data_IF_304576974361
#
_entry.id   IF_304576974361
#
_cell.length_a   1.000
_cell.length_b   1.000
_cell.length_c   1.000
_cell.angle_alpha   90.00
_cell.angle_beta   90.00
_cell.angle_gamma   90.00
#
_symmetry.space_group_name_H-M   'P 1'
#
loop_
_entity.id
_entity.type
_entity.pdbx_description
1 polymer ?
#
# COMPACT_ATOMS: atom_id res chain seq x y z
N UNK A 1 -10.28 -67.18 17.17
CA UNK A 1 -9.41 -65.56 17.07
C UNK A 1 -8.42 -65.58 16.21
N UNK A 2 -8.16 -65.44 14.99
CA UNK A 2 -6.41 -65.42 14.22
C UNK A 2 -6.10 -64.25 14.56
N UNK A 3 -4.58 -63.96 14.89
CA UNK A 3 -3.95 -62.75 15.45
C UNK A 3 -3.90 -62.04 14.68
N UNK A 4 -4.88 -61.74 13.40
CA UNK A 4 -5.12 -60.45 12.52
C UNK A 4 -6.58 -59.93 13.08
N UNK A 5 -7.59 -60.65 13.64
CA UNK A 5 -8.99 -60.43 14.35
C UNK A 5 -8.51 -59.00 15.35
N UNK A 6 -7.67 -59.84 16.21
CA UNK A 6 -7.22 -58.67 17.17
C UNK A 6 -6.45 -57.54 16.90
N UNK A 7 -5.57 -57.43 15.94
CA UNK A 7 -5.07 -56.34 15.59
C UNK A 7 -5.91 -55.10 14.83
N UNK A 8 -7.06 -55.79 14.19
CA UNK A 8 -8.00 -54.96 13.08
C UNK A 8 -8.89 -54.01 14.85
N UNK A 9 -9.64 -55.12 15.82
CA UNK A 9 -10.45 -54.52 16.88
C UNK A 9 -9.65 -53.10 17.78
N UNK A 10 -7.96 -53.69 17.90
CA UNK A 10 -7.30 -52.31 18.21
C UNK A 10 -7.13 -51.24 17.83
N UNK A 11 -6.85 -51.23 16.27
CA UNK A 11 -6.55 -50.13 15.48
C UNK A 11 -8.07 -49.18 14.94
N UNK A 12 -9.23 -49.96 15.34
CA UNK A 12 -10.79 -49.51 15.47
C UNK A 12 -11.22 -48.66 16.41
N UNK A 13 -10.67 -49.14 17.65
CA UNK A 13 -10.62 -48.66 19.60
C UNK A 13 -9.66 -47.38 19.56
N UNK A 14 -8.68 -47.36 18.85
CA UNK A 14 -7.43 -46.26 19.16
C UNK A 14 -8.06 -45.11 17.50
N UNK A 15 -9.30 -45.51 16.80
CA UNK A 15 -9.11 -44.51 15.55
C UNK A 15 -10.43 -44.05 16.35
N UNK A 16 -11.61 -44.89 17.43
CA UNK A 16 -12.53 -43.90 17.88
C UNK A 16 -12.10 -42.88 19.33
N UNK A 17 -11.53 -43.57 19.83
CA UNK A 17 -10.75 -42.73 20.87
C UNK A 17 -10.03 -41.65 20.20
N UNK A 18 -9.22 -41.00 19.24
CA UNK A 18 -8.50 -39.76 18.77
C UNK A 18 -9.92 -39.24 17.95
N UNK A 19 -10.97 -39.82 17.43
CA UNK A 19 -11.58 -38.78 17.13
C UNK A 19 -13.15 -38.21 18.14
N UNK A 20 -13.03 -38.90 18.64
CA UNK A 20 -14.26 -38.57 20.52
C UNK A 20 -13.29 -37.14 21.40
N UNK A 21 -11.78 -37.69 20.92
CA UNK A 21 -11.05 -36.38 21.47
C UNK A 21 -10.91 -35.58 20.67
N UNK A 22 -10.98 -35.37 19.58
CA UNK A 22 -10.92 -34.00 18.40
C UNK A 22 -12.76 -33.69 18.88
N UNK A 23 -13.45 -34.10 19.22
CA UNK A 23 -14.32 -33.71 19.11
C UNK A 23 -14.86 -32.75 20.42
N UNK A 24 -14.46 -33.11 21.40
CA UNK A 24 -14.40 -32.68 22.59
C UNK A 24 -13.21 -31.78 22.61
N UNK A 25 -12.55 -31.42 21.89
CA UNK A 25 -11.73 -29.97 22.02
C UNK A 25 -12.29 -29.18 21.16
N UNK A 26 -12.79 -29.45 19.96
CA UNK A 26 -13.58 -28.52 19.16
C UNK A 26 -14.27 -27.76 20.01
N UNK A 27 -15.57 -28.83 20.77
CA UNK A 27 -16.51 -28.53 21.39
C UNK A 27 -16.14 -27.35 22.57
N UNK A 28 -14.93 -27.66 23.37
CA UNK A 28 -14.72 -26.88 24.67
C UNK A 28 -14.08 -25.64 23.86
N UNK A 29 -13.33 -25.89 22.91
CA UNK A 29 -12.97 -24.50 21.71
C UNK A 29 -13.99 -23.25 21.72
N UNK A 30 -15.27 -23.97 20.86
CA UNK A 30 -16.48 -23.31 20.67
C UNK A 30 -17.66 -22.44 21.89
N UNK A 31 -17.29 -23.46 22.81
CA UNK A 31 -17.45 -22.90 24.26
C UNK A 31 -17.03 -21.34 25.07
N UNK A 32 -15.77 -21.67 24.58
CA UNK A 32 -14.65 -20.67 25.05
C UNK A 32 -15.00 -19.42 24.49
N UNK A 33 -15.06 -19.61 23.02
CA UNK A 33 -15.37 -18.20 21.98
C UNK A 33 -16.78 -17.59 22.67
N UNK A 34 -18.17 -18.56 22.56
CA UNK A 34 -18.99 -17.83 22.80
C UNK A 34 -19.14 -17.38 24.29
N UNK A 35 -18.32 -17.89 24.95
CA UNK A 35 -18.21 -16.89 26.44
C UNK A 35 -17.10 -15.82 26.29
N UNK A 36 -16.37 -15.61 25.58
CA UNK A 36 -15.58 -14.55 25.10
C UNK A 36 -16.50 -13.27 24.30
N UNK A 37 -17.21 -13.73 23.35
CA UNK A 37 -18.28 -13.12 22.55
C UNK A 37 -18.99 -12.45 23.55
N UNK A 38 -19.65 -13.30 24.72
CA UNK A 38 -20.99 -12.32 25.59
C UNK A 38 -20.06 -11.63 26.53
N UNK A 39 -18.77 -11.71 26.75
CA UNK A 39 -17.98 -10.97 27.79
C UNK A 39 -17.84 -9.86 26.96
N UNK A 40 -17.46 -9.90 25.62
CA UNK A 40 -17.85 -8.44 24.43
C UNK A 40 -18.84 -7.68 24.98
N UNK A 41 -19.41 -8.09 24.58
CA UNK A 41 -20.69 -7.41 24.43
C UNK A 41 -21.65 -6.88 25.50
N UNK A 42 -21.38 -7.44 26.91
CA UNK A 42 -21.96 -7.06 28.11
C UNK A 42 -20.70 -5.93 28.37
N UNK A 43 -19.06 -5.66 27.76
CA UNK A 43 -18.88 -4.60 27.96
C UNK A 43 -18.89 -3.43 27.10
N UNK A 44 -19.49 -3.61 26.31
CA UNK A 44 -19.80 -2.72 25.25
C UNK A 44 -21.00 -2.28 25.25
N UNK A 45 -21.92 -3.12 26.05
CA UNK A 45 -23.67 -1.98 26.43
C UNK A 45 -23.12 -1.24 27.49
N UNK A 46 -22.54 -2.11 28.59
CA UNK A 46 -22.02 -0.84 29.41
C UNK A 46 -21.30 0.26 29.30
N UNK A 47 -20.42 0.33 28.47
CA UNK A 47 -19.88 1.16 27.80
C UNK A 47 -20.55 2.17 27.18
N UNK A 48 -21.74 1.85 26.63
CA UNK A 48 -22.59 2.76 25.79
C UNK A 48 -23.80 3.24 27.00
N UNK A 49 -23.56 2.88 27.64
CA UNK A 49 -24.44 3.31 29.02
C UNK A 49 -24.13 4.34 29.57
N UNK A 50 -22.40 3.91 29.82
CA UNK A 50 -21.70 5.52 30.92
C UNK A 50 -21.29 6.58 29.90
N UNK A 51 -21.00 6.22 28.60
CA UNK A 51 -20.98 7.16 27.82
C UNK A 51 -22.10 8.51 27.92
N UNK A 52 -23.22 7.86 27.88
CA UNK A 52 -24.97 8.75 27.73
C UNK A 52 -25.03 9.59 29.40
N UNK A 53 -23.83 9.63 30.01
CA UNK A 53 -24.69 10.54 31.73
C UNK A 53 -23.66 11.43 32.19
N UNK A 54 -22.51 11.58 31.67
CA UNK A 54 -21.52 12.58 31.88
C UNK A 54 -20.57 13.71 31.18
N UNK A 55 -21.45 13.24 29.72
CA UNK A 55 -21.38 14.47 28.41
C UNK A 55 -22.27 15.40 28.29
N UNK A 56 -23.50 16.06 28.97
CA UNK A 56 -24.10 16.92 28.44
C UNK A 56 -23.76 18.35 29.62
N UNK A 57 -22.30 18.80 28.92
CA UNK A 57 -22.05 20.10 29.16
C UNK A 57 -23.67 21.00 27.98
N UNK A 58 -23.80 22.38 29.04
CA UNK A 58 -24.58 23.09 28.33
C UNK A 58 -23.53 23.91 27.24
N UNK A 59 -24.22 23.60 26.29
CA UNK A 59 -23.60 24.62 25.60
C UNK A 59 -24.54 24.89 24.69
N UNK A 60 -25.11 26.37 24.42
CA UNK A 60 -26.10 26.80 23.98
C UNK A 60 -26.62 26.76 22.55
N UNK A 61 -27.32 25.90 22.09
CA UNK A 61 -27.56 25.61 20.96
C UNK A 61 -29.67 26.48 21.22
N UNK A 62 -29.59 27.94 20.37
CA UNK A 62 -31.21 27.94 20.54
C UNK A 62 -32.18 27.21 19.77
N UNK A 63 -32.61 26.24 20.99
CA UNK A 63 -33.10 24.75 20.60
C UNK A 63 -34.52 25.70 20.41
N UNK A 64 -35.22 26.09 19.07
CA UNK A 64 -36.79 25.99 19.04
C UNK A 64 -37.06 24.82 19.10
N UNK A 65 -37.78 25.11 20.27
CA UNK A 65 -39.02 23.97 20.96
C UNK A 65 -39.87 24.10 19.63
N UNK A 66 -39.82 22.68 19.19
CA UNK A 66 -41.35 22.22 18.30
C UNK A 66 -42.20 21.74 19.26
N UNK A 67 -43.37 22.46 18.53
CA UNK A 67 -44.72 22.17 19.20
C UNK A 67 -45.55 21.19 18.28
N UNK A 68 -46.24 19.96 19.34
CA UNK A 68 -47.22 19.12 18.44
C UNK A 68 -48.30 19.99 18.01
N UNK A 69 -48.64 20.11 16.79
CA UNK A 69 -49.93 20.36 16.23
C UNK A 69 -51.37 20.10 16.93
N UNK A 70 -51.20 18.55 17.06
CA UNK A 70 -52.58 18.22 17.80
C UNK A 70 -52.57 18.18 18.90
N UNK A 71 -51.46 18.27 19.87
CA UNK A 71 -51.64 18.52 21.72
C UNK A 71 -51.02 19.41 22.23
N UNK A 72 -50.68 20.19 20.87
CA UNK A 72 -49.91 21.92 22.13
C UNK A 72 -48.84 21.49 22.92
N UNK A 73 -47.93 20.26 22.48
CA UNK A 73 -46.93 20.27 23.52
C UNK A 73 -46.09 19.91 23.05
N UNK A 74 -44.22 20.39 23.28
CA UNK A 74 -43.15 20.01 23.32
C UNK A 74 -42.67 18.68 22.72
N UNK A 75 -42.78 18.46 21.27
CA UNK A 75 -41.79 17.14 20.70
C UNK A 75 -40.15 16.79 21.26
N UNK A 76 -39.97 15.42 21.53
CA UNK A 76 -38.89 14.67 22.04
C UNK A 76 -38.59 14.52 20.64
N UNK A 77 -37.04 15.22 20.42
CA UNK A 77 -35.97 14.29 19.68
C UNK A 77 -35.59 13.11 19.85
N UNK A 78 -36.44 12.12 18.55
CA UNK A 78 -36.09 10.32 18.93
C UNK A 78 -34.84 10.25 18.30
N UNK A 79 -34.47 11.26 16.97
CA UNK A 79 -33.13 10.65 15.95
C UNK A 79 -32.86 12.23 16.02
N UNK A 80 -31.93 12.50 14.50
CA UNK A 80 -31.43 13.36 13.99
C UNK A 80 -32.71 14.17 12.80
N UNK A 81 -33.52 12.89 12.94
CA UNK A 81 -34.20 13.29 11.71
C UNK A 81 -36.14 13.47 12.37
N UNK A 82 -36.27 12.86 13.16
CA UNK A 82 -37.94 12.56 13.67
C UNK A 82 -37.95 13.02 15.26
N UNK A 83 -39.04 13.44 15.42
CA UNK A 83 -39.34 14.07 16.45
C UNK A 83 -40.70 13.81 16.73
N UNK A 84 -41.05 12.45 18.03
CA UNK A 84 -42.01 11.80 18.47
C UNK A 84 -42.90 12.99 19.71
N UNK A 85 -44.16 13.42 19.53
CA UNK A 85 -45.00 13.93 21.04
C UNK A 85 -45.53 12.59 21.54
N UNK A 86 -44.56 12.93 23.09
CA UNK A 86 -45.16 11.48 24.27
C UNK A 86 -46.64 11.20 24.58
N UNK A 87 -47.21 11.83 23.97
CA UNK A 87 -48.66 11.97 24.52
C UNK A 87 -49.60 11.18 23.41
N UNK A 88 -49.35 11.41 22.12
CA UNK A 88 -50.32 11.48 21.33
C UNK A 88 -49.42 10.28 19.99
N UNK A 89 -48.23 10.29 20.32
CA UNK A 89 -47.05 9.14 19.62
C UNK A 89 -47.07 9.61 18.18
N UNK A 90 -47.22 10.90 17.90
CA UNK A 90 -47.08 11.34 16.69
C UNK A 90 -45.89 11.68 15.91
N UNK A 91 -45.25 11.08 15.00
CA UNK A 91 -43.71 10.70 14.52
C UNK A 91 -43.71 11.89 13.64
N UNK A 92 -43.13 12.93 13.84
CA UNK A 92 -43.14 14.55 12.81
C UNK A 92 -41.28 14.13 12.55
N UNK A 93 -41.49 14.34 11.30
CA UNK A 93 -39.87 14.85 10.45
C UNK A 93 -39.62 16.30 10.76
N UNK A 94 -38.36 16.64 10.92
CA UNK A 94 -37.74 17.87 11.55
C UNK A 94 -37.01 18.40 10.29
N UNK A 95 -37.89 19.13 9.52
CA UNK A 95 -37.60 19.39 8.13
C UNK A 95 -36.19 20.50 8.02
N UNK A 96 -36.19 21.23 9.47
CA UNK A 96 -34.98 22.29 9.52
C UNK A 96 -33.64 21.86 9.41
N UNK A 97 -33.09 20.10 9.85
CA UNK A 97 -31.88 19.76 9.06
C UNK A 97 -31.89 19.02 7.86
N UNK A 98 -33.00 19.07 6.98
CA UNK A 98 -32.04 18.99 5.69
C UNK A 98 -31.78 19.76 4.71
N UNK A 99 -30.55 20.16 4.52
CA UNK A 99 -30.06 20.38 3.33
C UNK A 99 -30.20 19.50 2.33
N UNK A 100 -31.62 19.70 1.34
CA UNK A 100 -31.60 18.91 0.14
C UNK A 100 -30.46 18.15 -0.60
N UNK A 101 -29.70 16.97 -0.80
CA UNK A 101 -29.51 16.42 -1.11
C UNK A 101 -30.32 16.35 -2.75
N UNK A 102 -30.01 16.79 -3.66
CA UNK A 102 -31.04 16.98 -5.04
C UNK A 102 -30.13 15.78 -5.51
N UNK A 103 -30.52 15.16 -6.34
CA UNK A 103 -30.10 13.72 -6.31
C UNK A 103 -29.37 14.02 -8.26
N UNK A 104 -29.00 15.72 -8.45
CA UNK A 104 -27.93 16.07 -9.17
C UNK A 104 -26.83 15.78 -9.00
N UNK A 105 -25.99 14.55 -9.22
CA UNK A 105 -24.71 13.66 -8.97
C UNK A 105 -23.97 14.19 -9.56
N UNK A 106 -23.47 15.24 -9.82
CA UNK A 106 -22.26 16.34 -10.59
C UNK A 106 -22.26 17.92 -10.21
N UNK A 107 -22.85 17.98 -8.76
CA UNK A 107 -21.97 19.22 -8.18
C UNK A 107 -22.19 19.54 -6.73
N UNK A 108 -22.46 18.65 -5.94
CA UNK A 108 -22.67 18.83 -4.49
C UNK A 108 -21.09 18.36 -3.73
N UNK A 109 -20.43 18.47 -3.86
CA UNK A 109 -18.99 18.55 -2.94
C UNK A 109 -19.28 20.01 -1.91
N UNK A 110 -20.42 19.34 -0.76
CA UNK A 110 -20.87 20.23 -0.02
C UNK A 110 -20.55 19.58 1.75
N UNK A 111 -19.42 18.97 1.65
CA UNK A 111 -18.20 18.99 2.80
C UNK A 111 -16.87 18.84 2.50
N UNK A 112 -16.66 20.47 2.49
CA UNK A 112 -14.86 20.83 2.66
C UNK A 112 -15.03 22.38 2.82
N UNK A 113 -14.31 23.09 3.56
CA UNK A 113 -13.93 24.03 3.69
C UNK A 113 -13.88 24.52 2.14
N UNK A 114 -14.65 24.65 1.63
CA UNK A 114 -13.99 25.01 0.17
C UNK A 114 -13.86 26.95 0.08
N UNK A 115 -12.53 27.20 0.10
CA UNK A 115 -12.31 28.63 -0.03
C UNK A 115 -12.65 29.46 -1.31
N UNK A 116 -13.37 30.21 -0.73
CA UNK A 116 -14.31 31.39 -1.19
C UNK A 116 -13.35 31.54 -2.74
N UNK A 117 -14.24 31.42 -3.48
CA UNK A 117 -13.56 31.03 -5.32
C UNK A 117 -13.89 32.24 -6.11
N UNK A 118 -13.42 33.06 -6.54
CA UNK A 118 -13.76 34.22 -7.17
C UNK A 118 -13.98 33.73 -8.32
N UNK A 119 -14.63 33.33 -9.51
CA UNK A 119 -14.79 33.30 -10.29
C UNK A 119 -14.47 34.60 -11.54
N UNK A 120 -13.13 34.26 -12.45
CA UNK A 120 -13.07 35.45 -13.11
C UNK A 120 -11.64 35.04 -14.22
N UNK A 121 -11.70 35.12 -15.46
CA UNK A 121 -10.20 35.52 -16.53
C UNK A 121 -9.89 36.38 -15.77
N UNK A 122 -9.82 37.18 -15.66
CA UNK A 122 -8.92 38.86 -15.50
C UNK A 122 -7.80 38.27 -14.19
N UNK A 123 -6.73 39.16 -14.64
CA UNK A 123 -5.30 38.97 -13.64
C UNK A 123 -5.80 39.13 -12.07
N UNK A 124 -6.69 40.01 -11.80
CA UNK A 124 -7.09 40.52 -10.90
C UNK A 124 -8.08 39.44 -9.89
N UNK A 125 -9.04 38.82 -10.78
CA UNK A 125 -9.52 37.59 -9.78
C UNK A 125 -8.62 37.26 -9.21
N UNK A 126 -7.54 35.94 -10.56
CA UNK A 126 -6.59 35.13 -10.23
C UNK A 126 -5.44 35.50 -9.28
N UNK A 127 -5.41 36.54 -8.73
CA UNK A 127 -4.40 37.41 -7.55
C UNK A 127 -5.73 37.53 -6.23
N UNK A 128 -6.94 37.19 -6.28
CA UNK A 128 -7.39 37.65 -5.42
C UNK A 128 -7.83 36.29 -4.19
N UNK A 129 -7.98 35.50 -5.76
CA UNK A 129 -7.49 33.61 -5.38
C UNK A 129 -6.69 33.32 -4.94
N UNK A 130 -5.37 33.74 -5.29
CA UNK A 130 -4.35 33.68 -4.27
C UNK A 130 -3.85 34.04 -3.77
N UNK A 131 -4.26 35.08 -2.65
CA UNK A 131 -4.88 35.39 -1.15
C UNK A 131 -5.50 35.06 -0.89
N UNK A 132 -6.53 34.85 -1.04
CA UNK A 132 -7.50 33.73 -0.39
C UNK A 132 -6.95 32.69 0.00
N UNK A 133 -6.40 31.89 -0.96
CA UNK A 133 -6.16 30.18 -0.62
C UNK A 133 -4.96 30.61 0.36
N UNK A 134 -3.62 32.12 0.39
CA UNK A 134 -2.97 32.25 1.23
C UNK A 134 -3.11 32.10 2.68
N UNK A 135 -4.18 33.10 2.48
CA UNK A 135 -4.96 33.27 4.19
C UNK A 135 -5.60 32.16 4.94
N UNK A 136 -6.00 31.13 4.18
CA UNK A 136 -6.33 30.04 4.85
C UNK A 136 -5.58 28.54 5.84
N UNK A 137 -6.24 28.44 6.97
CA UNK A 137 -5.55 27.19 7.41
C UNK A 137 -5.34 25.82 6.90
N UNK A 138 -6.69 25.78 5.83
CA UNK A 138 -5.88 24.45 4.70
C UNK A 138 -5.35 24.73 3.50
N UNK A 139 -4.08 25.52 3.72
CA UNK A 139 -3.27 26.31 2.37
C UNK A 139 -2.33 24.55 2.62
N UNK A 140 -1.95 23.98 3.33
CA UNK A 140 -1.59 22.25 3.05
C UNK A 140 -2.30 21.67 2.46
N UNK A 141 -3.47 21.46 3.03
CA UNK A 141 -4.41 20.41 2.21
C UNK A 141 -4.48 20.64 0.90
N UNK A 142 -5.03 21.70 0.82
CA UNK A 142 -5.07 22.33 -0.68
C UNK A 142 -3.84 22.10 -1.65
N UNK A 143 -2.78 22.34 -1.53
CA UNK A 143 -1.07 22.31 -1.86
C UNK A 143 -1.29 20.79 -2.35
N UNK A 144 -1.33 20.08 -1.12
CA UNK A 144 -1.40 18.39 -1.20
C UNK A 144 -2.47 17.57 -2.23
N UNK A 145 -3.90 18.01 -2.29
CA UNK A 145 -4.46 17.97 -3.56
C UNK A 145 -3.97 18.19 -4.50
N UNK A 146 -3.68 18.98 -4.58
CA UNK A 146 -3.06 19.23 -6.09
C UNK A 146 -1.56 18.73 -6.71
N UNK A 147 -1.35 18.45 -6.02
CA UNK A 147 0.17 17.42 -5.76
C UNK A 147 -0.55 15.93 -6.32
N UNK A 148 -1.27 15.66 -5.11
CA UNK A 148 -1.98 14.09 -5.23
C UNK A 148 -2.76 14.00 -6.72
N UNK A 149 -3.72 14.82 -7.75
CA UNK A 149 -4.29 15.17 -8.28
C UNK A 149 -3.18 15.06 -9.69
N UNK A 150 -2.16 15.87 -9.73
CA UNK A 150 -0.78 15.40 -10.38
C UNK A 150 -0.14 14.27 -10.30
N UNK A 151 0.15 13.90 -8.94
CA UNK A 151 0.87 12.34 -9.29
C UNK A 151 -0.34 11.31 -9.78
N UNK A 152 -1.53 11.38 -9.28
CA UNK A 152 -2.49 10.16 -9.90
C UNK A 152 -2.88 10.53 -11.35
N UNK A 153 -2.94 11.84 -12.42
CA UNK A 153 -2.93 11.83 -13.52
C UNK A 153 -1.69 11.55 -15.04
N UNK A 154 -0.77 11.14 -14.03
CA UNK A 154 0.20 10.45 -14.05
C UNK A 154 0.40 8.97 -13.91
N UNK A 155 -0.27 8.60 -12.92
CA UNK A 155 0.17 7.27 -13.05
C UNK A 155 -1.16 6.34 -14.08
N UNK A 156 -2.15 7.48 -13.86
CA UNK A 156 -3.31 6.54 -14.69
C UNK A 156 -3.54 7.10 -15.87
N UNK A 157 -2.20 7.59 -16.63
CA UNK A 157 -2.03 7.51 -18.38
C UNK A 157 -1.40 6.51 -18.71
N UNK A 158 -0.55 5.68 -17.39
CA UNK A 158 0.16 4.47 -18.29
C UNK A 158 -0.82 3.07 -18.55
N UNK A 159 -0.69 2.34 -19.03
CA UNK A 159 -1.28 1.33 -19.63
C UNK A 159 -1.80 0.15 -18.72
N UNK A 160 -3.11 0.16 -18.56
CA UNK A 160 -3.82 -0.95 -17.51
C UNK A 160 -2.71 -2.45 -17.40
N UNK A 161 -2.44 -2.74 -16.48
CA UNK A 161 -1.20 -3.76 -16.12
C UNK A 161 0.32 -3.75 -16.09
N UNK A 162 0.36 -2.53 -15.89
CA UNK A 162 1.57 -1.98 -15.55
C UNK A 162 1.88 -2.17 -14.25
N UNK A 163 3.31 -1.59 -13.73
CA UNK A 163 3.96 -1.31 -12.50
C UNK A 163 3.35 -0.28 -11.87
N UNK A 164 1.98 -0.74 -11.09
CA UNK A 164 1.21 0.66 -10.60
C UNK A 164 1.45 0.69 -9.17
N UNK A 165 1.84 1.90 -8.66
CA UNK A 165 2.03 2.21 -7.56
C UNK A 165 1.22 2.46 -6.69
N UNK A 166 1.32 1.94 -5.48
CA UNK A 166 0.36 1.97 -4.08
C UNK A 166 -0.03 3.00 -3.80
N UNK A 167 -1.47 3.17 -3.74
CA UNK A 167 -1.97 4.67 -3.38
C UNK A 167 -1.31 5.64 -2.06
N UNK A 168 -0.91 4.84 -0.96
CA UNK A 168 -0.42 4.56 0.49
C UNK A 168 1.04 5.80 -0.18
N UNK A 169 2.09 5.13 -0.79
CA UNK A 169 3.46 6.00 -1.16
C UNK A 169 3.41 7.13 -2.41
N UNK A 170 1.73 7.26 -2.92
CA UNK A 170 1.42 8.75 -3.53
C UNK A 170 0.93 9.43 -2.49
N UNK A 171 0.41 9.12 -1.70
CA UNK A 171 -0.31 9.68 -0.47
C UNK A 171 0.85 10.37 0.42
N UNK A 172 2.08 9.45 1.10
CA UNK A 172 3.06 10.19 1.45
C UNK A 172 4.70 11.23 0.81
N UNK A 173 4.60 10.83 -0.80
CA UNK A 173 4.90 11.85 -1.42
C UNK A 173 4.42 13.22 -1.83
N UNK A 174 3.61 13.25 -1.49
CA UNK A 174 2.54 14.64 -1.81
C UNK A 174 2.30 15.28 -0.12
N UNK A 175 2.46 14.70 0.81
CA UNK A 175 2.56 15.24 1.98
C UNK A 175 4.08 15.24 2.35
N UNK A 176 5.26 14.56 1.92
CA UNK A 176 6.55 14.95 1.96
C UNK A 176 6.92 15.98 1.16
N UNK A 177 6.61 15.93 -0.18
CA UNK A 177 6.80 17.41 -1.14
C UNK A 177 5.63 18.82 -0.26
N UNK A 178 4.67 19.00 -0.03
CA UNK A 178 4.07 19.46 0.55
C UNK A 178 4.49 20.10 2.32
N UNK A 179 5.13 19.49 2.81
CA UNK A 179 6.00 19.58 3.62
C UNK A 179 7.09 20.79 3.55
N UNK A 180 7.57 20.12 2.44
CA UNK A 180 9.21 20.37 1.62
C UNK A 180 8.62 22.31 1.30
N UNK A 181 7.12 22.37 0.76
CA UNK A 181 7.68 23.53 0.00
C UNK A 181 6.61 24.88 0.83
N UNK A 182 6.64 24.35 2.03
CA UNK A 182 6.13 25.03 3.14
C UNK A 182 7.29 25.37 4.09
N UNK A 183 7.84 24.51 4.44
CA UNK A 183 8.45 24.35 5.76
C UNK A 183 9.99 25.13 4.84
N UNK A 184 10.72 24.47 4.00
CA UNK A 184 12.15 25.01 3.57
C UNK A 184 11.87 25.87 2.06
N UNK A 185 10.72 26.07 2.38
CA UNK A 185 10.13 27.08 0.68
C UNK A 185 10.45 26.35 -0.38
N UNK A 186 10.97 25.24 -0.82
CA UNK A 186 11.31 24.64 -1.33
C UNK A 186 9.79 24.54 -2.76
N UNK A 187 10.16 25.65 -3.82
CA UNK A 187 9.21 25.89 -4.78
C UNK A 187 10.06 25.90 -6.15
N UNK A 188 9.35 24.65 -7.08
CA UNK A 188 10.41 24.40 -8.59
C UNK A 188 8.99 24.61 -9.22
N UNK A 189 9.16 24.52 -10.68
CA UNK A 189 7.93 24.64 -11.24
C UNK A 189 8.81 23.67 -12.96
N UNK A 190 7.51 23.75 -13.35
CA UNK A 190 7.92 22.36 -14.61
C UNK A 190 8.31 21.08 -14.70
N UNK A 191 9.49 20.85 -15.17
CA UNK A 191 10.18 19.34 -15.44
C UNK A 191 11.23 20.05 -13.97
N UNK A 192 11.54 21.06 -13.64
CA UNK A 192 11.79 20.38 -11.95
C UNK A 192 10.86 20.41 -10.61
N UNK A 193 10.08 20.63 -10.92
CA UNK A 193 8.80 20.09 -10.13
C UNK A 193 8.79 18.35 -10.18
N UNK A 194 8.58 18.02 -11.50
CA UNK A 194 8.27 16.75 -11.81
C UNK A 194 9.61 15.92 -11.55
N UNK A 195 10.58 16.74 -11.54
CA UNK A 195 11.92 16.28 -11.05
C UNK A 195 12.01 15.67 -9.72
N UNK A 196 11.58 17.03 -8.77
CA UNK A 196 11.54 16.25 -7.26
C UNK A 196 10.80 15.36 -6.99
N UNK A 197 9.72 15.40 -8.06
CA UNK A 197 8.25 14.69 -7.63
C UNK A 197 8.86 13.21 -7.85
N UNK A 198 9.33 13.06 -9.17
CA UNK A 198 10.08 11.43 -9.36
C UNK A 198 11.32 11.26 -8.53
N UNK A 199 11.94 11.90 -8.19
CA UNK A 199 13.15 11.81 -7.14
C UNK A 199 12.16 11.14 -5.38
N UNK A 200 11.26 11.76 -5.05
CA UNK A 200 10.82 11.42 -3.77
C UNK A 200 9.71 10.24 -3.96
N UNK A 201 9.33 9.85 -4.96
CA UNK A 201 8.34 8.93 -5.51
C UNK A 201 9.40 7.41 -5.18
N UNK A 202 10.75 7.81 -6.22
CA UNK A 202 11.78 6.40 -6.17
C UNK A 202 11.90 5.99 -4.70
N UNK A 203 12.32 7.11 -3.98
CA UNK A 203 12.58 7.14 -2.81
C UNK A 203 11.72 6.36 -1.82
N UNK A 204 10.78 6.81 -1.66
CA UNK A 204 9.83 6.56 -1.26
C UNK A 204 9.12 4.54 -1.25
N UNK A 205 9.32 4.63 -2.49
CA UNK A 205 9.26 3.24 -2.79
C UNK A 205 9.95 2.51 -2.62
N UNK A 206 11.66 2.68 -2.19
CA UNK A 206 12.60 2.33 -1.37
C UNK A 206 11.91 1.87 0.15
N UNK A 207 11.68 2.87 0.90
CA UNK A 207 11.12 2.87 2.45
C UNK A 207 9.85 2.00 2.38
N UNK A 208 9.50 1.54 1.79
CA UNK A 208 8.31 1.20 1.62
C UNK A 208 8.05 -0.59 1.11
N UNK A 209 9.55 -0.76 1.01
CA UNK A 209 10.36 -2.10 0.26
C UNK A 209 10.15 -2.83 -0.98
N UNK A 210 9.27 -1.05 -1.61
CA UNK A 210 8.60 -1.84 -2.97
C UNK A 210 9.73 -1.38 -4.42
N UNK A 211 11.08 -1.40 -4.58
CA UNK A 211 11.78 -0.67 -5.20
C UNK A 211 11.76 -0.76 -6.40
N UNK A 212 11.40 0.32 -6.64
CA UNK A 212 11.75 0.45 -8.48
C UNK A 212 12.49 0.94 -9.24
N UNK A 213 12.95 0.70 -10.50
CA UNK A 213 13.97 0.62 -10.79
C UNK A 213 14.08 2.27 -11.65
N UNK A 214 15.11 3.36 -11.64
CA UNK A 214 14.97 4.99 -11.92
C UNK A 214 14.28 4.56 -13.28
N UNK A 215 14.24 3.84 -14.17
CA UNK A 215 13.61 3.97 -15.92
C UNK A 215 12.53 4.04 -15.54
N UNK A 216 11.73 2.76 -14.67
CA UNK A 216 10.01 2.56 -14.55
C UNK A 216 9.86 4.06 -14.32
N UNK A 217 10.30 4.74 -13.51
CA UNK A 217 9.48 5.96 -12.25
C UNK A 217 10.06 6.91 -13.32
N UNK A 218 10.82 7.03 -14.54
CA UNK A 218 10.66 8.15 -15.25
C UNK A 218 9.67 7.98 -16.13
N UNK A 219 9.46 6.84 -16.44
CA UNK A 219 8.27 6.30 -17.39
C UNK A 219 6.99 6.29 -16.99
N UNK A 220 6.71 6.36 -15.51
CA UNK A 220 5.62 6.80 -14.87
C UNK A 220 5.41 7.74 -15.21
N UNK A 221 6.42 9.27 -14.67
CA UNK A 221 6.42 10.37 -14.75
C UNK A 221 6.31 11.16 -16.12
N UNK A 222 6.83 10.49 -17.02
CA UNK A 222 6.76 10.84 -18.26
C UNK A 222 8.19 12.25 -18.58
N UNK A 223 9.21 12.04 -17.31
CA UNK A 223 10.29 13.11 -17.21
C UNK A 223 11.27 12.20 -18.16
N UNK A 224 12.49 12.99 -18.18
CA UNK A 224 13.69 12.33 -18.88
C UNK A 224 14.44 11.93 -17.17
N UNK A 225 15.57 10.98 -17.60
CA UNK A 225 16.47 10.67 -16.59
C UNK A 225 17.06 11.65 -15.61
N UNK A 226 17.07 12.80 -16.69
CA UNK A 226 18.27 13.98 -15.74
C UNK A 226 17.79 14.47 -15.12
N UNK A 227 16.42 14.67 -15.04
CA UNK A 227 15.50 14.88 -14.26
C UNK A 227 15.05 14.44 -12.64
N UNK A 228 14.76 13.27 -13.00
CA UNK A 228 15.36 12.61 -11.56
C UNK A 228 16.39 12.56 -11.43
N UNK A 229 17.59 12.75 -11.56
CA UNK A 229 18.84 12.92 -11.27
C UNK A 229 18.95 13.80 -10.74
N UNK A 230 18.46 14.97 -10.76
CA UNK A 230 18.42 16.53 -10.81
C UNK A 230 17.32 16.71 -9.69
N UNK A 231 16.88 15.63 -9.14
CA UNK A 231 15.22 16.31 -8.24
C UNK A 231 16.31 15.43 -7.17
N UNK A 232 17.02 13.94 -7.22
CA UNK A 232 17.62 13.56 -6.21
C UNK A 232 18.57 14.48 -5.88
N UNK A 233 19.44 15.10 -6.56
CA UNK A 233 20.63 16.39 -6.14
C UNK A 233 19.70 17.44 -5.26
N UNK A 234 19.15 17.99 -5.70
CA UNK A 234 17.56 18.67 -4.81
C UNK A 234 17.17 17.70 -3.34
N UNK A 235 16.70 16.73 -3.23
CA UNK A 235 16.65 16.03 -2.16
C UNK A 235 17.41 16.11 -1.42
N UNK A 236 18.58 15.35 -1.43
CA UNK A 236 20.17 14.76 -0.75
C UNK A 236 20.24 16.47 -0.08
N UNK A 237 20.69 17.19 -1.00
CA UNK A 237 20.83 19.01 0.09
C UNK A 237 19.72 19.02 0.99
N UNK A 238 18.25 18.66 1.14
CA UNK A 238 17.42 18.77 2.44
C UNK A 238 17.37 17.80 3.23
N UNK A 239 18.10 16.53 2.70
CA UNK A 239 18.78 14.90 3.86
C UNK A 239 19.79 15.44 4.67
N UNK A 240 20.36 16.24 4.21
CA UNK A 240 22.02 16.77 5.37
C UNK A 240 20.80 17.57 6.21
N UNK A 241 20.02 18.12 6.45
CA UNK A 241 19.19 18.58 7.36
C UNK A 241 18.11 17.52 7.86
N UNK A 242 17.76 17.68 9.18
CA UNK A 242 16.66 16.77 9.90
C UNK A 242 15.38 17.15 9.60
N UNK A 243 15.64 17.30 8.58
CA UNK A 243 13.93 17.49 8.05
C UNK A 243 13.49 16.04 7.67
N UNK A 244 14.50 15.72 7.01
CA UNK A 244 13.99 14.67 5.38
C UNK A 244 14.81 13.16 5.80
N UNK A 245 14.24 12.18 5.85
CA UNK A 245 15.19 10.88 5.77
C UNK A 245 15.28 10.29 4.30
N UNK A 246 16.16 9.77 3.71
CA UNK A 246 16.54 9.51 2.56
C UNK A 246 17.17 8.09 2.45
N UNK A 247 16.51 7.03 2.12
CA UNK A 247 17.09 5.75 2.23
C UNK A 247 18.65 5.64 1.77
N UNK A 248 19.55 5.47 2.26
CA UNK A 248 20.34 5.25 2.05
C UNK A 248 21.04 3.88 1.26
N UNK A 249 21.21 3.81 -0.14
CA UNK A 249 20.48 2.72 -1.10
C UNK A 249 20.20 2.53 -2.07
N UNK A 250 20.45 1.40 -2.70
CA UNK A 250 19.36 0.70 -3.95
C UNK A 250 18.50 0.00 -2.87
N UNK A 251 16.77 -0.59 -3.44
CA UNK A 251 16.17 -1.79 -2.73
C UNK A 251 16.72 -2.74 -2.45
N UNK A 252 16.64 -3.30 -1.40
CA UNK A 252 16.73 -4.27 -1.00
C UNK A 252 16.91 -5.72 -2.27
N UNK A 253 18.07 -6.83 -2.60
CA UNK A 253 17.83 -7.36 -3.16
C UNK A 253 16.86 -8.54 -3.17
N UNK A 254 16.27 -8.58 -2.20
CA UNK A 254 14.78 -9.78 -1.56
C UNK A 254 13.98 -8.99 -2.22
N UNK A 255 13.95 -7.53 -2.07
CA UNK A 255 12.18 -7.08 -2.53
C UNK A 255 12.72 -6.65 -4.57
N UNK A 256 13.28 -6.91 -4.91
CA UNK A 256 13.34 -7.11 -6.22
C UNK A 256 12.89 -8.76 -6.66
N UNK A 257 13.79 -9.68 -5.84
CA UNK A 257 13.57 -10.87 -6.05
C UNK A 257 11.87 -11.22 -5.85
N UNK A 258 11.75 -11.07 -4.63
CA UNK A 258 9.64 -11.01 -4.65
C UNK A 258 8.73 -10.72 -5.54
N UNK A 259 9.51 -9.27 -6.28
CA UNK A 259 8.74 -8.66 -7.72
C UNK A 259 8.93 -9.21 -8.69
N UNK A 260 10.05 -9.98 -9.09
CA UNK A 260 9.97 -10.69 -9.97
C UNK A 260 9.67 -12.25 -10.41
N UNK A 261 10.04 -12.73 -8.83
CA UNK A 261 8.78 -13.89 -8.89
C UNK A 261 7.34 -13.90 -9.14
N UNK A 262 6.77 -12.49 -8.26
CA UNK A 262 5.45 -12.20 -9.01
C UNK A 262 5.02 -11.90 -10.19
N UNK A 263 6.02 -10.99 -10.95
CA UNK A 263 5.76 -10.84 -12.01
C UNK A 263 5.46 -12.26 -13.29
N UNK A 264 6.16 -12.83 -12.79
CA UNK A 264 6.75 -14.52 -13.42
C UNK A 264 5.67 -15.36 -12.86
N UNK A 265 4.92 -15.14 -12.08
CA UNK A 265 3.94 -16.06 -11.51
C UNK A 265 4.36 -17.13 -11.10
N UNK A 266 5.46 -17.03 -10.40
CA UNK A 266 6.31 -18.56 -9.75
C UNK A 266 5.80 -18.59 -8.36
N UNK A 267 4.70 -19.19 -8.01
CA UNK A 267 3.66 -19.17 -6.61
C UNK A 267 4.56 -20.13 -5.64
N UNK A 268 5.81 -21.06 -5.21
CA UNK A 268 6.68 -21.02 -4.90
C UNK A 268 7.89 -20.62 -4.10
N UNK A 269 7.85 -18.97 -3.89
CA UNK A 269 8.62 -18.19 -3.36
C UNK A 269 9.50 -18.46 -2.51
N UNK A 270 9.12 -18.76 -1.34
CA UNK A 270 9.88 -19.47 -0.02
C UNK A 270 10.62 -19.82 -0.27
N UNK A 271 10.54 -21.45 -1.08
CA UNK A 271 11.68 -22.48 -1.46
C UNK A 271 12.67 -22.20 -2.36
N UNK A 272 12.69 -21.66 -3.61
CA UNK A 272 13.44 -21.16 -4.18
C UNK A 272 14.39 -19.57 -4.48
N UNK A 273 13.77 -19.13 -3.70
CA UNK A 273 14.50 -17.47 -3.18
C UNK A 273 15.86 -17.49 -2.64
N UNK A 274 15.81 -18.72 -1.40
CA UNK A 274 16.93 -18.80 -0.75
C UNK A 274 18.05 -19.30 -2.14
N UNK A 275 17.59 -20.19 -3.05
CA UNK A 275 18.79 -20.54 -4.25
C UNK A 275 19.18 -19.39 -4.99
N UNK A 276 18.24 -18.04 -5.11
CA UNK A 276 18.68 -17.37 -5.95
C UNK A 276 20.14 -16.12 -5.23
N UNK A 277 19.50 -16.04 -3.80
CA UNK A 277 20.11 -15.42 -2.93
C UNK A 277 21.71 -15.71 -2.55
N UNK A 278 21.39 -17.06 -2.56
CA UNK A 278 22.80 -18.02 -2.39
C UNK A 278 23.81 -18.18 -3.65
N UNK A 279 23.28 -17.89 -5.14
CA UNK A 279 23.65 -17.71 -6.01
C UNK A 279 24.36 -16.39 -6.48
N UNK A 280 23.50 -15.55 -6.42
CA UNK A 280 24.11 -14.18 -6.33
C UNK A 280 25.44 -13.59 -5.09
N UNK A 281 25.42 -14.42 -3.97
CA UNK A 281 26.37 -14.55 -3.39
C UNK A 281 27.37 -15.02 -3.34
N UNK A 282 27.54 -16.38 -4.44
CA UNK A 282 28.84 -17.37 -5.03
C UNK A 282 29.32 -16.51 -5.96
N UNK A 283 28.71 -15.85 -7.09
CA UNK A 283 29.02 -15.29 -8.18
C UNK A 283 29.43 -13.56 -8.14
N UNK A 284 29.22 -13.11 -6.95
CA UNK A 284 30.00 -11.45 -6.40
C UNK A 284 31.47 -11.58 -6.60
N UNK A 285 31.62 -10.13 -6.85
CA UNK A 285 32.92 -10.06 -7.44
C UNK A 285 34.38 -10.66 -6.58
N UNK A 286 34.06 -10.40 -5.60
CA UNK A 286 34.93 -10.92 -4.32
C UNK A 286 35.33 -12.31 -4.51
N UNK A 287 34.46 -13.15 -5.02
CA UNK A 287 34.86 -14.77 -5.08
C UNK A 287 34.84 -15.29 -6.46
N UNK A 288 34.42 -14.26 -7.68
CA UNK A 288 34.90 -14.40 -8.30
C UNK A 288 34.99 -13.02 -9.57
N UNK A 289 36.68 -13.24 -9.36
CA UNK A 289 36.99 -12.31 -9.73
C UNK A 289 37.29 -11.39 -11.93
N UNK A 290 35.99 -11.32 -12.63
CA UNK A 290 36.08 -11.30 -13.84
C UNK A 290 35.83 -9.55 -13.89
N UNK A 291 36.15 -8.99 -15.19
CA UNK A 291 36.14 -7.85 -15.20
C UNK A 291 34.75 -7.48 -15.64
N UNK A 292 33.82 -8.41 -16.04
CA UNK A 292 32.42 -8.54 -16.30
C UNK A 292 31.73 -8.59 -15.20
N UNK A 293 31.86 -8.96 -14.63
CA UNK A 293 31.03 -9.53 -13.25
C UNK A 293 30.61 -7.96 -12.55
N UNK A 294 30.90 -7.23 -12.98
CA UNK A 294 30.27 -5.98 -12.09
C UNK A 294 28.95 -5.76 -13.11
N UNK A 295 27.89 -6.71 -12.56
CA UNK A 295 26.68 -6.78 -13.06
C UNK A 295 25.81 -6.18 -12.18
N UNK A 296 24.58 -5.01 -12.15
CA UNK A 296 24.07 -4.84 -11.51
C UNK A 296 23.22 -5.61 -11.03
N UNK A 297 22.51 -5.74 -9.47
CA UNK A 297 22.31 -6.78 -8.90
C UNK A 297 21.01 -7.35 -9.57
N UNK A 298 19.82 -5.94 -10.12
CA UNK A 298 18.91 -6.26 -11.02
C UNK A 298 19.10 -7.21 -12.21
N UNK A 299 20.22 -7.10 -13.00
CA UNK A 299 20.51 -7.93 -13.67
C UNK A 299 20.96 -9.70 -12.97
N UNK A 300 21.75 -10.04 -11.96
CA UNK A 300 22.21 -10.88 -11.21
C UNK A 300 21.18 -11.95 -10.75
N UNK A 301 19.84 -11.25 -10.15
CA UNK A 301 18.57 -11.58 -10.02
C UNK A 301 17.88 -11.93 -11.13
N UNK A 302 18.09 -11.34 -12.18
CA UNK A 302 16.88 -11.82 -13.48
C UNK A 302 17.55 -12.88 -14.23
N UNK A 303 19.07 -13.19 -13.98
CA UNK A 303 19.99 -14.36 -14.90
C UNK A 303 19.54 -15.40 -13.89
N UNK A 304 19.95 -15.17 -12.63
CA UNK A 304 19.34 -16.51 -11.45
C UNK A 304 18.25 -17.12 -11.29
N UNK A 305 17.21 -16.16 -11.57
CA UNK A 305 15.96 -16.41 -12.15
C UNK A 305 15.40 -16.86 -12.92
N UNK A 306 16.25 -16.95 -14.30
CA UNK A 306 16.03 -17.63 -15.19
C UNK A 306 16.72 -19.16 -15.25
N UNK A 307 18.11 -19.02 -14.79
CA UNK A 307 18.73 -20.60 -14.50
C UNK A 307 17.74 -21.17 -13.53
N UNK A 308 17.41 -20.84 -12.44
CA UNK A 308 16.35 -21.44 -11.91
C UNK A 308 14.96 -21.87 -12.46
N UNK A 309 14.63 -21.14 -13.61
CA UNK A 309 13.33 -21.59 -14.71
C UNK A 309 13.78 -22.66 -15.38
N UNK A 310 15.26 -23.18 -16.20
CA UNK A 310 15.48 -23.93 -16.76
C UNK A 310 15.56 -24.78 -15.93
N UNK A 311 16.00 -25.10 -14.44
CA UNK A 311 16.19 -26.13 -13.74
C UNK A 311 15.46 -27.35 -13.06
N UNK A 312 13.86 -26.02 -13.00
CA UNK A 312 12.68 -26.29 -12.62
C UNK A 312 12.24 -26.71 -13.77
N UNK A 313 12.20 -26.42 -15.40
CA UNK A 313 11.63 -26.47 -16.37
C UNK A 313 10.54 -26.09 -16.42
N UNK A 314 10.39 -25.03 -16.46
CA UNK A 314 8.89 -24.29 -16.27
C UNK A 314 8.95 -23.47 -17.80
N UNK A 315 7.71 -23.53 -18.31
CA UNK A 315 7.42 -22.84 -19.61
C UNK A 315 7.63 -21.33 -19.82
N UNK A 316 8.73 -20.80 -18.86
CA UNK A 316 9.13 -19.01 -18.96
C UNK A 316 9.94 -18.70 -20.02
N UNK A 317 10.22 -18.79 -20.84
CA UNK A 317 11.33 -18.36 -22.02
C UNK A 317 12.26 -16.86 -21.33
N UNK A 318 13.38 -16.85 -22.14
CA UNK A 318 14.01 -15.92 -21.51
C UNK A 318 13.22 -14.79 -22.06
N UNK A 319 12.68 -14.48 -23.14
CA UNK A 319 12.11 -13.12 -23.80
C UNK A 319 10.79 -12.91 -22.62
N UNK A 320 10.22 -13.61 -21.77
CA UNK A 320 9.65 -13.31 -20.48
C UNK A 320 9.93 -12.80 -19.62
N UNK A 321 11.34 -13.40 -19.29
CA UNK A 321 12.42 -12.67 -18.45
C UNK A 321 12.52 -11.29 -18.71
N UNK A 322 13.29 -11.06 -19.67
CA UNK A 322 13.66 -10.16 -20.48
C UNK A 322 12.75 -8.99 -20.16
N UNK A 323 11.36 -9.24 -20.60
CA UNK A 323 10.31 -8.25 -20.49
C UNK A 323 9.57 -7.89 -19.01
N UNK A 324 9.51 -8.92 -18.66
CA UNK A 324 8.89 -8.65 -17.21
C UNK A 324 9.65 -7.79 -16.08
N UNK A 325 11.51 -7.89 -16.44
CA UNK A 325 12.31 -7.92 -15.26
C UNK A 325 12.74 -6.69 -16.39
N UNK A 326 12.65 -6.28 -17.51
CA UNK A 326 13.12 -4.72 -17.91
C UNK A 326 14.33 -4.78 -18.18
N UNK A 327 15.19 -5.78 -18.51
CA UNK A 327 16.50 -5.93 -18.89
C UNK A 327 16.67 -6.82 -19.72
N UNK A 328 17.64 -6.14 -20.85
CA UNK A 328 18.22 -6.90 -22.05
C UNK A 328 18.49 -8.27 -22.18
N UNK A 329 18.00 -9.23 -23.35
CA UNK A 329 18.61 -10.54 -23.66
C UNK A 329 19.90 -10.83 -23.12
N UNK A 330 20.31 -9.99 -23.86
CA UNK A 330 22.41 -10.04 -23.86
C UNK A 330 22.72 -9.91 -22.62
N UNK A 331 22.11 -8.41 -21.82
CA UNK A 331 22.25 -8.82 -20.76
C UNK A 331 22.08 -10.13 -19.65
N UNK A 332 21.11 -10.44 -19.91
CA UNK A 332 20.79 -11.73 -19.01
C UNK A 332 21.94 -13.06 -19.37
N UNK A 333 21.86 -13.19 -20.81
CA UNK A 333 22.48 -14.30 -21.01
C UNK A 333 23.99 -14.20 -20.80
N UNK A 334 24.89 -13.00 -20.45
CA UNK A 334 25.73 -12.63 -20.21
C UNK A 334 26.06 -13.42 -18.74
N UNK A 335 25.52 -12.87 -17.75
CA UNK A 335 25.36 -13.67 -16.72
C UNK A 335 24.99 -15.20 -16.47
N UNK A 336 24.18 -15.78 -17.50
CA UNK A 336 24.17 -17.09 -17.26
C UNK A 336 25.53 -17.91 -17.92
N UNK A 337 26.26 -17.17 -19.00
CA UNK A 337 27.24 -17.88 -19.27
C UNK A 337 28.46 -17.21 -18.54
N UNK A 338 28.29 -16.75 -17.45
CA UNK A 338 29.27 -16.37 -16.28
C UNK A 338 28.99 -17.75 -15.30
N UNK A 339 27.95 -18.03 -14.77
CA UNK A 339 27.47 -18.97 -14.29
C UNK A 339 27.93 -20.10 -14.70
N UNK A 340 27.44 -20.79 -15.93
CA UNK A 340 27.85 -21.73 -16.48
C UNK A 340 29.25 -21.73 -16.38
N UNK A 341 30.31 -21.38 -17.03
CA UNK A 341 31.51 -21.26 -17.16
C UNK A 341 32.28 -21.73 -15.25
N UNK A 342 31.33 -21.29 -14.65
CA UNK A 342 31.69 -21.82 -12.81
C UNK A 342 31.15 -22.83 -12.59
N UNK A 343 30.17 -23.03 -13.19
CA UNK A 343 29.20 -24.50 -12.69
C UNK A 343 29.85 -25.72 -11.95
N UNK A 344 31.13 -26.15 -12.32
CA UNK A 344 31.72 -27.19 -11.74
C UNK A 344 32.68 -26.61 -10.21
N UNK A 345 32.47 -25.49 -10.36
CA UNK A 345 33.16 -24.78 -9.24
C UNK A 345 32.77 -25.54 -7.74
N UNK A 346 32.97 -26.00 -7.13
CA UNK A 346 32.41 -26.55 -5.65
C UNK A 346 31.84 -26.19 -4.89
N UNK A 347 31.37 -24.80 -4.89
CA UNK A 347 30.80 -24.12 -4.07
C UNK A 347 29.24 -23.89 -4.84
N UNK A 348 29.39 -23.77 -6.25
CA UNK A 348 28.45 -23.44 -6.99
C UNK A 348 27.51 -24.62 -7.40
N UNK A 349 28.56 -26.02 -7.59
CA UNK A 349 28.00 -27.08 -7.77
C UNK A 349 27.26 -27.90 -6.33
N UNK A 350 27.88 -27.58 -5.44
CA UNK A 350 27.18 -27.93 -3.95
C UNK A 350 25.67 -27.51 -4.14
N UNK A 351 25.97 -26.08 -4.52
CA UNK A 351 24.64 -25.21 -4.36
C UNK A 351 23.30 -26.30 -5.58
N UNK A 352 23.82 -25.95 -6.46
CA UNK A 352 22.99 -26.86 -7.38
C UNK A 352 22.77 -28.02 -7.16
N UNK A 353 23.12 -28.68 -6.55
CA UNK A 353 22.77 -30.30 -5.68
C UNK A 353 22.03 -30.17 -4.17
N UNK A 354 22.47 -29.47 -3.58
CA UNK A 354 21.82 -28.94 -2.63
C UNK A 354 20.14 -28.59 -3.04
N UNK A 355 19.94 -27.72 -3.98
CA UNK A 355 18.46 -27.19 -4.33
C UNK A 355 17.54 -28.49 -5.61
N UNK A 356 18.66 -28.53 -5.96
CA UNK A 356 18.23 -29.48 -7.16
C UNK A 356 18.29 -31.60 -7.81
N UNK A 357 19.03 -31.98 -6.25
CA UNK A 357 19.29 -33.35 -6.61
C UNK A 357 17.86 -34.09 -6.46
N UNK A 358 17.67 -34.76 -7.21
CA UNK A 358 16.22 -35.64 -7.14
C UNK A 358 16.85 -36.34 -6.57
N UNK A 359 16.02 -36.61 -5.51
CA UNK A 359 15.17 -37.82 -5.09
C UNK A 359 15.18 -39.01 -5.66
#
# INVERSE_FOLDING_TARGET
MTKIEYYYKDIRKRQHSNMDTSILIQQTANESIQKYFKTMLEQNEKQMYTIKISNLREHDIDNKVLWCNDCNKPLLRKNSIFCICIDCGLEMRDEADHCFASNDFDKSICYSSSTLRIKGFTREARAQNNRLMGCTSAMRDTKKQKILAFLQSKIFQIRPGADTIPQHIINDVADTYSYLQIKEKLVKRAGGLEGVLSALLYNSCIEHNIPRKPHTITEIMGVSGVYLSMGDKVLRTYACNPTISLPNGYGSDDAFINQYFEKLNINKYDKYKPFITELIEETQLEKIPIKDNNTRPTTRIAGALFILVEELGLEITRDDVARECSISKSTITRYINLVNTYKNKKEIADLFAKYFTKD
#
